data_IF_537305979238
#
_entry.id   IF_537305979238
#
_cell.length_a   1.000
_cell.length_b   1.000
_cell.length_c   1.000
_cell.angle_alpha   90.00
_cell.angle_beta   90.00
_cell.angle_gamma   90.00
#
_symmetry.space_group_name_H-M   'P 1'
#
loop_
_entity.id
_entity.type
_entity.pdbx_description
1 polymer ?
#
# COMPACT_ATOMS: atom_id res chain seq x y z
N UNK A 1 -14.29 -17.81 0.01
CA UNK A 1 -14.04 -16.38 -0.26
C UNK A 1 -12.28 -16.78 -0.58
N UNK A 2 -12.23 -16.36 -1.80
CA UNK A 2 -10.80 -16.66 -2.81
C UNK A 2 -11.23 -15.11 -4.00
N UNK A 3 -9.89 -14.49 -3.74
CA UNK A 3 -9.48 -13.52 -4.43
C UNK A 3 -8.89 -12.25 -3.83
N UNK A 4 -8.53 -12.12 -2.66
CA UNK A 4 -7.45 -11.24 -2.39
C UNK A 4 -5.78 -11.51 -2.95
N UNK A 5 -5.42 -12.36 -3.32
CA UNK A 5 -4.00 -12.42 -4.20
C UNK A 5 -4.38 -11.47 -5.56
N UNK A 6 -5.06 -11.08 -6.35
CA UNK A 6 -5.22 -11.21 -7.55
C UNK A 6 -5.81 -10.04 -8.02
N UNK A 7 -6.36 -9.25 -7.06
CA UNK A 7 -6.97 -7.70 -7.52
C UNK A 7 -5.84 -6.55 -7.65
N UNK A 8 -5.59 -5.99 -8.42
CA UNK A 8 -4.60 -5.19 -8.80
C UNK A 8 -5.62 -3.68 -8.11
N UNK A 9 -6.19 -3.75 -8.39
CA UNK A 9 -6.82 -2.56 -7.80
C UNK A 9 -7.65 -2.35 -6.59
N UNK A 10 -8.22 -3.60 -6.14
CA UNK A 10 -7.45 -3.44 -4.46
C UNK A 10 -6.60 -2.87 -3.53
N UNK A 11 -5.51 -3.73 -4.50
CA UNK A 11 -4.59 -3.19 -3.77
C UNK A 11 -3.67 -1.92 -3.89
N UNK A 12 -4.16 -1.00 -5.18
CA UNK A 12 -3.79 -0.15 -4.64
C UNK A 12 -4.91 1.53 -4.33
N UNK A 13 -5.97 0.73 -4.07
CA UNK A 13 -6.85 1.10 -2.64
C UNK A 13 -6.39 1.17 -1.72
N UNK A 14 -5.31 0.66 -1.22
CA UNK A 14 -4.72 0.18 0.22
C UNK A 14 -3.41 1.78 0.60
N UNK A 15 -3.69 2.29 1.96
CA UNK A 15 -3.25 3.62 2.10
C UNK A 15 -2.14 3.10 3.11
N UNK A 16 -2.25 2.66 4.06
CA UNK A 16 -1.42 2.34 4.83
C UNK A 16 -1.53 0.69 6.07
N UNK A 17 -0.48 0.04 6.31
CA UNK A 17 -0.66 -1.35 6.86
C UNK A 17 0.20 -1.58 8.17
N UNK A 18 -0.52 -1.33 9.45
CA UNK A 18 1.03 -1.32 10.55
C UNK A 18 1.47 -0.20 10.99
N UNK A 19 0.84 0.98 10.49
CA UNK A 19 1.73 2.34 10.82
C UNK A 19 2.23 2.69 9.63
N UNK A 20 2.69 1.78 8.47
CA UNK A 20 3.40 1.74 7.43
C UNK A 20 2.02 2.46 6.23
N UNK A 21 2.83 3.17 5.45
CA UNK A 21 2.21 4.42 4.73
C UNK A 21 2.71 3.97 3.13
N UNK A 22 1.62 3.45 2.33
CA UNK A 22 2.01 2.23 1.08
C UNK A 22 1.47 3.61 0.08
N UNK A 23 1.20 4.32 0.01
CA UNK A 23 0.79 5.66 -1.33
C UNK A 23 1.61 6.42 -1.36
N UNK A 24 3.12 5.76 -2.30
CA UNK A 24 3.74 6.80 -2.90
C UNK A 24 3.77 8.18 -3.34
N UNK A 25 2.52 8.28 -3.72
CA UNK A 25 2.19 9.67 -4.08
C UNK A 25 2.29 10.62 -2.69
N UNK A 26 1.75 10.54 -1.79
CA UNK A 26 1.59 10.98 0.04
C UNK A 26 2.85 10.85 0.47
N UNK A 27 3.75 9.64 0.48
CA UNK A 27 5.07 9.71 0.66
C UNK A 27 5.67 11.18 0.40
N UNK A 28 6.21 10.89 -1.01
CA UNK A 28 6.61 11.96 -1.83
C UNK A 28 6.03 13.09 -1.35
N UNK A 29 4.90 13.81 -1.51
CA UNK A 29 4.20 14.89 -0.86
C UNK A 29 4.83 15.68 0.42
N UNK A 30 4.78 14.60 1.33
CA UNK A 30 4.86 14.79 2.78
C UNK A 30 5.83 14.07 3.32
N UNK A 31 6.87 13.97 2.55
CA UNK A 31 8.60 13.88 2.75
C UNK A 31 7.91 12.15 3.65
N UNK A 32 7.31 11.53 3.74
CA UNK A 32 7.06 10.14 4.47
C UNK A 32 7.78 9.44 4.17
N UNK A 33 7.93 8.10 5.32
CA UNK A 33 8.38 6.66 4.93
C UNK A 33 7.28 6.20 3.72
N UNK A 34 7.67 5.99 2.91
CA UNK A 34 7.02 4.74 2.03
C UNK A 34 7.37 3.08 2.48
N UNK A 35 6.43 2.38 2.15
CA UNK A 35 6.45 0.94 2.45
C UNK A 35 5.43 0.40 1.27
N UNK A 36 6.47 -0.54 0.14
CA UNK A 36 5.62 -1.58 -0.72
C UNK A 36 5.16 -2.24 0.11
N UNK A 37 3.67 -1.90 -0.53
CA UNK A 37 2.68 -3.39 -0.15
C UNK A 37 3.03 -4.82 -0.35
N UNK A 38 3.75 -4.93 -1.39
CA UNK A 38 4.41 -6.56 -2.07
C UNK A 38 5.15 -6.72 -0.53
N UNK A 39 5.51 -6.39 -0.06
CA UNK A 39 6.85 -6.40 1.28
C UNK A 39 5.90 -6.42 2.46
N UNK A 40 4.71 -6.16 2.54
CA UNK A 40 3.68 -6.04 3.69
C UNK A 40 2.39 -7.14 3.82
N UNK A 41 2.42 -8.02 2.52
CA UNK A 41 1.35 -8.92 2.23
C UNK A 41 2.14 -10.12 1.90
#
# INVERSE_FOLDING_TARGET
MKQQKNDEALAKGINAIDGKLTIKKVSEEQQLPYSAIADLL
#
